data_IF_567474580901
#
_entry.id   IF_567474580901
#
_cell.length_a   1.000
_cell.length_b   1.000
_cell.length_c   1.000
_cell.angle_alpha   90.00
_cell.angle_beta   90.00
_cell.angle_gamma   90.00
#
_symmetry.space_group_name_H-M   'P 1'
#
loop_
_entity.id
_entity.type
_entity.pdbx_description
1 polymer ?
#
# COMPACT_ATOMS: atom_id res chain seq x y z
N UNK A 1 9.89 8.41 10.41
CA UNK A 1 8.82 9.01 9.47
C UNK A 1 9.11 9.93 8.55
N UNK A 2 9.80 10.79 8.79
CA UNK A 2 9.96 12.21 7.71
C UNK A 2 10.81 11.06 6.75
N UNK A 3 11.90 10.24 6.89
CA UNK A 3 12.47 9.79 5.87
C UNK A 3 11.96 8.53 5.13
N UNK A 4 10.81 8.11 5.41
CA UNK A 4 10.07 7.22 5.56
C UNK A 4 9.08 7.88 4.10
N UNK A 5 8.51 8.85 4.57
CA UNK A 5 7.78 9.73 3.59
C UNK A 5 8.32 9.92 2.43
N UNK A 6 9.76 11.00 3.11
CA UNK A 6 10.83 11.20 1.81
C UNK A 6 10.68 10.32 0.47
N UNK A 7 11.28 9.16 1.32
CA UNK A 7 11.38 7.80 0.50
C UNK A 7 9.85 7.41 -0.34
N UNK A 8 9.53 7.60 0.61
CA UNK A 8 7.90 6.71 -0.45
C UNK A 8 7.54 8.19 -1.34
N UNK A 9 7.33 9.66 -1.45
CA UNK A 9 7.20 10.44 -1.84
C UNK A 9 8.19 10.48 -3.28
N UNK A 10 9.05 10.09 -3.18
CA UNK A 10 10.59 9.89 -4.06
C UNK A 10 10.20 8.33 -4.98
N UNK A 11 9.17 7.64 -4.55
CA UNK A 11 9.12 6.29 -5.42
C UNK A 11 10.20 5.68 -5.18
N UNK A 12 11.47 5.41 -4.23
CA UNK A 12 11.71 3.95 -4.16
C UNK A 12 10.91 2.86 -3.73
N UNK A 13 11.22 1.67 -4.09
CA UNK A 13 10.67 0.41 -3.73
C UNK A 13 10.67 0.05 -2.61
N UNK A 14 10.12 -0.11 -1.54
CA UNK A 14 10.19 -0.49 -0.64
C UNK A 14 10.40 -2.10 -0.16
N UNK A 15 11.37 -2.71 0.35
CA UNK A 15 11.53 -4.21 -0.16
C UNK A 15 10.67 -4.89 1.06
N UNK A 16 10.20 -6.35 0.39
CA UNK A 16 9.07 -6.92 1.63
C UNK A 16 9.73 -7.45 2.85
N UNK A 17 10.93 -7.67 3.18
CA UNK A 17 11.63 -7.98 4.31
C UNK A 17 11.59 -6.02 5.28
N UNK A 18 11.92 -5.53 4.34
CA UNK A 18 11.88 -3.61 5.23
C UNK A 18 10.38 -3.33 5.31
N UNK A 19 9.34 -3.90 4.68
CA UNK A 19 7.98 -3.75 4.69
C UNK A 19 7.80 -4.57 6.74
N UNK A 20 7.87 -5.73 6.22
CA UNK A 20 7.43 -6.25 7.19
C UNK A 20 8.60 -6.26 9.12
N UNK A 21 9.62 -5.71 8.70
CA UNK A 21 10.39 -4.63 10.17
C UNK A 21 8.99 -3.43 10.20
N UNK A 22 8.63 -2.74 9.06
CA UNK A 22 7.88 -1.59 9.51
C UNK A 22 6.96 -1.92 9.78
N UNK A 23 5.88 -2.57 9.52
CA UNK A 23 5.01 -3.11 10.30
C UNK A 23 4.98 -3.86 11.77
N UNK A 24 6.19 -4.20 11.97
CA UNK A 24 6.67 -5.13 13.53
C UNK A 24 6.76 -3.86 14.16
N UNK A 25 7.65 -3.07 13.22
CA UNK A 25 7.75 -1.84 14.66
C UNK A 25 6.03 -0.57 14.58
N UNK A 26 6.05 -0.29 13.72
CA UNK A 26 4.58 0.00 13.89
C UNK A 26 3.55 -0.67 15.24
N UNK A 27 3.34 -2.39 14.57
CA UNK A 27 2.91 -3.05 16.09
C UNK A 27 3.07 -2.72 17.35
N UNK A 28 4.53 -2.73 17.47
CA UNK A 28 5.36 -2.41 19.05
C UNK A 28 5.23 -1.24 18.81
N UNK A 29 4.99 -0.25 18.10
CA UNK A 29 4.32 1.25 18.49
C UNK A 29 2.66 1.38 19.18
N UNK A 30 1.95 0.48 18.18
CA UNK A 30 0.19 0.47 18.58
C UNK A 30 0.71 -0.13 19.82
N UNK A 31 0.68 -1.11 20.20
CA UNK A 31 1.38 -1.83 21.33
C UNK A 31 1.69 -1.22 22.69
N UNK A 32 2.84 -0.67 22.26
CA UNK A 32 3.31 0.49 23.58
C UNK A 32 2.53 1.71 23.60
N UNK A 33 2.10 2.32 22.37
CA UNK A 33 1.03 3.50 23.01
C UNK A 33 -0.43 2.77 24.05
N UNK A 34 -1.00 1.57 23.11
CA UNK A 34 -2.20 1.30 23.65
C UNK A 34 -1.89 0.57 25.36
N UNK A 35 -0.72 -0.17 25.36
CA UNK A 35 -0.30 -0.46 26.43
C UNK A 35 0.10 1.20 27.68
N UNK A 36 0.02 1.90 27.37
CA UNK A 36 0.86 3.51 28.11
C UNK A 36 -0.56 3.81 28.42
N UNK A 37 -1.49 3.75 27.41
CA UNK A 37 -2.99 4.50 27.51
C UNK A 37 -4.31 3.29 27.94
N UNK A 38 -4.13 2.20 28.07
CA UNK A 38 -5.33 1.25 28.17
C UNK A 38 -5.56 1.10 29.84
N UNK A 39 -4.78 1.74 30.59
CA UNK A 39 -4.73 2.08 31.86
C UNK A 39 -5.61 3.25 32.41
N UNK A 40 -5.36 4.56 31.42
CA UNK A 40 -5.62 5.84 31.86
C UNK A 40 -7.31 6.10 31.90
N UNK A 41 -7.53 6.14 33.54
CA UNK A 41 -9.32 6.49 33.19
C UNK A 41 -8.87 8.19 33.85
N UNK A 42 -9.14 9.01 33.71
CA UNK A 42 -8.95 10.46 33.89
C UNK A 42 -10.01 10.68 34.54
N UNK A 43 -10.05 11.87 35.80
CA UNK A 43 -11.18 12.02 36.86
C UNK A 43 -12.23 13.00 35.98
N UNK A 44 -12.14 13.03 34.86
CA UNK A 44 -13.01 13.90 33.98
C UNK A 44 -12.91 13.26 32.86
N UNK A 45 -14.78 12.69 32.41
CA UNK A 45 -15.12 11.87 31.57
C UNK A 45 -14.97 12.77 30.08
N UNK A 46 -14.84 13.96 30.07
CA UNK A 46 -14.51 15.36 28.90
C UNK A 46 -12.75 14.77 28.53
N UNK A 47 -12.61 14.69 29.48
CA UNK A 47 -10.77 14.82 29.20
C UNK A 47 -10.48 12.74 28.55
N UNK A 48 -11.20 12.26 29.43
CA UNK A 48 -11.32 10.97 28.81
C UNK A 48 -11.56 10.65 27.12
N UNK A 49 -13.12 10.99 27.32
CA UNK A 49 -13.79 10.82 25.48
C UNK A 49 -12.45 11.11 24.67
N UNK A 50 -12.21 12.77 24.90
CA UNK A 50 -11.00 13.41 23.82
C UNK A 50 -9.59 12.41 23.98
N UNK A 51 -9.55 11.86 24.94
CA UNK A 51 -7.87 10.86 24.91
C UNK A 51 -8.63 9.23 24.03
N UNK A 52 -9.26 8.97 24.61
CA UNK A 52 -9.76 7.68 23.70
C UNK A 52 -9.95 8.34 22.51
N UNK A 53 -10.54 9.28 22.15
CA UNK A 53 -11.06 9.62 20.37
C UNK A 53 -9.90 9.90 19.28
N UNK A 54 -8.68 10.51 20.47
CA UNK A 54 -6.87 10.89 19.49
C UNK A 54 -6.39 9.71 19.65
N UNK A 55 -6.27 9.08 20.68
CA UNK A 55 -6.08 7.10 20.83
C UNK A 55 -6.45 6.45 19.61
N UNK A 56 -7.78 6.43 19.46
CA UNK A 56 -8.39 5.43 18.44
C UNK A 56 -8.13 6.00 17.08
N UNK A 57 -7.81 7.39 16.90
CA UNK A 57 -7.71 8.13 15.94
C UNK A 57 -5.96 7.71 15.20
N UNK A 58 -4.73 7.57 16.49
CA UNK A 58 -3.82 7.11 15.96
C UNK A 58 -3.56 5.85 15.98
N UNK A 59 -4.39 4.68 16.61
CA UNK A 59 -4.20 3.56 15.89
C UNK A 59 -4.95 3.13 14.59
N UNK A 60 -6.22 4.09 14.59
CA UNK A 60 -6.57 3.80 13.03
C UNK A 60 -5.36 4.29 11.87
N UNK A 61 -4.56 5.55 12.13
CA UNK A 61 -3.79 6.21 11.10
C UNK A 61 -2.86 4.64 11.12
N UNK A 62 -2.44 3.87 11.95
CA UNK A 62 -1.32 2.98 12.10
C UNK A 62 -2.07 1.70 11.26
N UNK A 63 -3.42 1.39 11.53
CA UNK A 63 -3.88 0.10 10.91
C UNK A 63 -4.36 0.27 8.93
N UNK A 64 -4.20 1.54 9.00
CA UNK A 64 -4.51 2.19 7.48
C UNK A 64 -2.89 1.91 7.20
N UNK A 65 -1.99 2.18 7.57
CA UNK A 65 -0.66 2.33 7.03
C UNK A 65 -0.31 0.96 6.89
N UNK A 66 0.00 -0.02 8.15
CA UNK A 66 -0.24 -1.41 8.00
C UNK A 66 -1.30 -2.06 6.43
N UNK A 67 -2.32 -1.93 6.68
CA UNK A 67 -2.84 -1.95 5.09
C UNK A 67 -2.31 -1.48 3.78
N UNK A 68 -2.07 -0.44 4.30
CA UNK A 68 -1.17 0.00 2.82
C UNK A 68 0.53 -0.74 2.56
N UNK A 69 0.82 -0.54 3.20
CA UNK A 69 2.40 -1.84 3.65
C UNK A 69 2.12 -2.77 2.75
N UNK A 70 1.37 -3.45 3.17
CA UNK A 70 0.82 -5.18 2.82
C UNK A 70 0.26 -5.07 1.39
N UNK A 71 -0.53 -3.88 1.09
CA UNK A 71 -0.89 -3.84 -0.26
C UNK A 71 0.70 -3.28 -1.20
N UNK A 72 1.86 -2.11 -0.72
CA UNK A 72 2.48 -2.35 -1.33
C UNK A 72 3.86 -3.54 -1.72
N UNK A 73 3.49 -5.00 -0.45
CA UNK A 73 4.04 -6.25 -0.52
C UNK A 73 3.79 -6.90 -1.33
N UNK A 74 2.03 -6.76 -1.41
CA UNK A 74 1.22 -7.54 -2.43
C UNK A 74 1.76 -7.13 -4.05
N UNK A 75 1.76 -5.75 -4.14
CA UNK A 75 2.27 -4.99 -5.63
C UNK A 75 3.70 -5.32 -6.11
N UNK A 76 4.56 -5.53 -5.33
CA UNK A 76 6.02 -5.39 -5.43
C UNK A 76 5.92 -6.91 -5.75
N UNK A 77 5.28 -7.86 -5.18
CA UNK A 77 5.67 -9.64 -5.23
C UNK A 77 5.20 -9.76 -6.88
N UNK A 78 4.33 -8.90 -7.10
CA UNK A 78 4.10 -8.88 -8.53
C UNK A 78 4.74 -8.51 -9.82
N UNK A 79 5.29 -7.28 -9.06
CA UNK A 79 6.24 -6.76 -9.93
C UNK A 79 5.65 -5.75 -11.31
N UNK A 80 5.10 -4.80 -9.68
CA UNK A 80 3.85 -3.87 -10.35
C UNK A 80 4.07 -2.64 -10.22
N UNK A 81 3.92 -1.27 -10.35
CA UNK A 81 4.24 -0.07 -9.83
C UNK A 81 3.15 -0.08 -8.16
N UNK A 82 4.37 0.17 -7.38
CA UNK A 82 4.22 0.50 -6.03
C UNK A 82 3.71 1.88 -5.71
N UNK A 83 3.89 2.72 -6.57
CA UNK A 83 4.35 4.59 -7.26
C UNK A 83 3.11 5.16 -5.66
N UNK A 84 1.53 4.80 -6.74
CA UNK A 84 0.13 5.15 -6.29
C UNK A 84 0.29 4.70 -4.53
N UNK A 85 0.82 3.87 -4.47
CA UNK A 85 0.13 3.64 -3.05
C UNK A 85 1.54 3.70 -2.09
N UNK A 86 2.71 4.02 -2.20
CA UNK A 86 3.62 4.40 -2.03
C UNK A 86 3.44 5.89 -1.69
N UNK A 87 2.26 6.42 -2.41
CA UNK A 87 2.53 8.11 -2.25
C UNK A 87 1.49 8.33 -1.46
N UNK A 88 0.89 7.47 -1.35
CA UNK A 88 -0.60 7.62 -0.42
C UNK A 88 -0.04 6.65 1.04
N UNK A 89 1.18 5.42 0.57
CA UNK A 89 1.71 5.43 2.23
C UNK A 89 2.41 6.97 2.60
N UNK A 90 2.89 6.80 2.18
CA UNK A 90 3.83 8.71 2.88
C UNK A 90 2.66 9.59 3.26
N UNK A 91 1.55 9.90 2.62
CA UNK A 91 0.26 11.17 2.82
C UNK A 91 -0.14 10.04 4.35
N UNK A 92 -0.03 8.92 4.48
CA UNK A 92 -0.54 8.08 5.60
C UNK A 92 0.76 8.47 7.03
N UNK A 93 1.53 8.34 6.37
CA UNK A 93 3.02 8.55 7.43
C UNK A 93 3.04 10.03 8.11
N UNK A 94 2.69 11.32 6.86
CA UNK A 94 2.61 12.53 7.09
C UNK A 94 1.02 12.69 8.27
N UNK A 95 -0.07 11.49 8.17
CA UNK A 95 -1.47 11.54 8.86
C UNK A 95 -0.72 11.07 9.96
N UNK A 96 -0.16 10.26 9.87
CA UNK A 96 0.10 9.31 11.50
C UNK A 96 1.16 10.18 12.31
N UNK A 97 1.97 11.10 11.56
CA UNK A 97 2.80 11.99 12.29
C UNK A 97 1.97 13.42 13.08
N UNK A 98 1.52 13.85 12.15
CA UNK A 98 -0.15 14.54 13.03
C UNK A 98 -0.66 14.09 14.20
N UNK A 99 -1.03 13.08 13.79
CA UNK A 99 -2.37 12.34 14.95
C UNK A 99 -1.32 11.86 16.29
N UNK A 100 0.20 11.90 16.07
CA UNK A 100 1.11 11.42 17.15
C UNK A 100 1.72 13.01 18.10
N UNK A 101 1.56 14.02 16.89
CA UNK A 101 1.50 15.78 16.91
C UNK A 101 0.59 15.94 18.00
N UNK A 102 -0.80 15.27 17.80
CA UNK A 102 -1.89 15.86 18.21
C UNK A 102 -2.07 15.19 19.95
N UNK A 103 -1.73 13.83 19.61
CA UNK A 103 -1.57 13.06 21.25
C UNK A 103 -0.15 13.46 21.91
N UNK A 104 0.75 14.32 21.16
CA UNK A 104 1.71 14.75 22.14
C UNK A 104 1.01 16.39 22.68
N UNK A 105 0.65 17.15 22.05
CA UNK A 105 -0.40 18.20 22.65
C UNK A 105 -1.33 17.87 23.19
N UNK A 106 -2.14 17.19 23.02
CA UNK A 106 -3.02 16.66 24.31
C UNK A 106 -2.37 16.67 25.61
N UNK A 107 -1.28 15.60 25.65
CA UNK A 107 -0.59 15.18 26.77
C UNK A 107 0.19 16.44 27.42
N UNK A 108 1.17 17.16 26.56
CA UNK A 108 1.63 18.56 26.58
C UNK A 108 0.53 19.42 27.69
N UNK A 109 -0.54 19.89 26.91
CA UNK A 109 -1.25 20.94 27.19
C UNK A 109 -2.63 20.73 27.89
N UNK A 110 -3.09 19.84 28.01
CA UNK A 110 -4.31 19.06 28.84
C UNK A 110 -4.11 18.17 29.85
N UNK A 111 -3.25 17.14 29.41
CA UNK A 111 -2.77 15.79 30.75
C UNK A 111 -2.12 16.53 32.13
N UNK A 112 -0.63 17.00 30.95
CA UNK A 112 0.24 16.97 32.19
C UNK A 112 0.07 18.66 33.16
N UNK A 113 -0.37 19.44 32.69
CA UNK A 113 -0.91 20.26 33.70
C UNK A 113 -2.42 19.82 34.84
N UNK A 114 -2.99 19.42 33.93
CA UNK A 114 -4.20 18.29 35.19
C UNK A 114 -3.14 17.19 36.46
N UNK A 115 -2.59 17.00 35.41
CA UNK A 115 -1.74 15.82 36.55
C UNK A 115 -0.93 16.79 37.50
N UNK A 116 -0.47 18.06 37.20
CA UNK A 116 0.03 18.80 38.13
C UNK A 116 -0.38 19.32 39.05
N UNK A 117 -1.41 20.04 38.75
CA UNK A 117 -2.60 20.36 39.92
C UNK A 117 -3.13 19.36 40.65
N UNK A 118 -3.61 18.20 39.97
CA UNK A 118 -3.65 16.82 41.13
C UNK A 118 -2.60 16.29 42.07
N UNK A 119 -1.40 16.75 41.57
CA UNK A 119 -0.17 16.13 42.12
C UNK A 119 0.20 17.49 43.61
N UNK A 120 -0.39 18.78 43.29
CA UNK A 120 0.29 19.94 43.85
C UNK A 120 -1.13 19.90 45.22
N UNK A 121 -2.82 19.39 44.44
CA UNK A 121 -3.78 19.22 45.57
C UNK A 121 -3.42 18.21 46.36
N UNK A 122 -2.56 16.87 46.01
CA UNK A 122 -2.49 16.15 47.13
C UNK A 122 -0.95 16.65 48.11
N UNK A 123 -0.41 17.54 47.61
CA UNK A 123 0.81 17.82 48.02
C UNK A 123 0.30 18.86 49.41
N UNK A 124 -1.24 19.66 48.67
CA UNK A 124 -1.44 20.83 49.82
C UNK A 124 -2.48 19.91 50.99
N UNK A 125 -3.06 18.51 50.30
CA UNK A 125 -3.72 17.58 51.23
C UNK A 125 -2.90 16.73 52.31
N UNK A 126 -2.21 16.54 51.82
CA UNK A 126 -0.37 16.36 52.66
C UNK A 126 -0.40 17.12 53.98
N UNK A 127 0.18 18.10 53.72
CA UNK A 127 0.54 19.41 54.31
C UNK A 127 -0.87 19.54 55.11
N UNK A 128 -1.63 19.97 54.97
CA UNK A 128 -3.05 20.63 55.29
C UNK A 128 -3.46 18.87 56.41
N UNK A 129 -2.88 17.90 56.21
CA UNK A 129 -3.53 16.94 56.82
C UNK A 129 -2.36 16.89 57.90
N UNK A 130 -1.27 17.08 57.86
CA UNK A 130 -0.25 17.24 58.74
C UNK A 130 -0.37 18.22 59.64
N UNK A 131 -1.35 19.49 59.47
CA UNK A 131 -1.18 20.50 60.04
C UNK A 131 -2.69 20.56 61.17
N UNK A 132 -3.43 19.50 60.81
CA UNK A 132 -4.64 19.07 61.11
C UNK A 132 -4.14 17.98 62.14
N UNK A 133 -3.31 17.16 62.27
CA UNK A 133 -3.52 15.97 63.01
C UNK A 133 -2.13 16.51 64.33
N UNK A 134 -1.53 18.02 64.01
CA UNK A 134 -0.58 19.20 64.90
C UNK A 134 -1.68 19.42 66.25
N UNK A 135 -2.72 20.25 65.38
CA UNK A 135 -3.41 20.93 66.05
C UNK A 135 -5.10 19.86 66.72
N UNK A 136 -4.62 18.49 66.56
CA UNK A 136 -5.33 17.57 67.36
C UNK A 136 -5.39 16.97 68.27
N UNK A 137 -3.46 17.14 68.59
CA UNK A 137 -2.77 17.14 69.67
C UNK A 137 -2.47 18.23 70.55
N UNK A 138 -2.53 19.14 69.70
CA UNK A 138 -2.47 20.88 71.06
C UNK A 138 -3.86 20.82 71.75
N UNK A 139 -5.28 20.63 71.06
CA UNK A 139 -6.66 20.27 71.22
C UNK A 139 -6.64 19.86 72.34
N UNK A 140 -6.21 18.34 72.45
CA UNK A 140 -6.10 16.93 73.15
C UNK A 140 -5.50 17.80 74.69
N UNK A 141 -4.25 17.84 74.76
CA UNK A 141 -3.39 18.28 75.58
C UNK A 141 -4.38 19.96 76.53
N UNK A 142 -4.77 20.64 75.51
CA UNK A 142 -5.74 21.92 75.84
C UNK A 142 -7.36 21.40 77.13
N UNK A 143 -7.61 20.10 76.41
CA UNK A 143 -8.78 19.46 76.60
C UNK A 143 -8.39 18.81 77.89
N UNK A 144 -7.51 18.02 77.72
CA UNK A 144 -6.71 17.15 79.41
C UNK A 144 -6.54 18.41 79.76
N UNK A 145 -6.02 19.49 80.07
CA UNK A 145 -5.64 20.52 80.72
C UNK A 145 -7.03 20.81 81.37
N UNK A 146 -7.57 21.66 80.79
CA UNK A 146 -9.40 21.92 81.34
C UNK A 146 -9.88 21.16 82.28
N UNK A 147 -10.40 19.42 81.76
CA UNK A 147 -10.77 18.64 82.36
C UNK A 147 -9.78 18.34 83.64
N UNK A 148 -8.55 18.29 84.13
CA UNK A 148 -7.94 18.44 85.18
C UNK A 148 -7.71 19.75 86.06
N UNK A 149 -8.29 20.87 85.55
CA UNK A 149 -8.15 22.38 86.57
C UNK A 149 -9.56 22.64 87.19
N UNK A 150 -10.93 21.70 86.90
CA UNK A 150 -11.74 22.36 88.05
C UNK A 150 -12.92 20.92 87.22
N UNK A 151 -13.55 20.62 88.00
CA UNK A 151 -15.19 19.86 87.92
C UNK A 151 -16.14 20.83 87.66
N UNK A 152 -16.04 21.67 87.96
CA UNK A 152 -17.51 23.33 87.87
C UNK A 152 -16.83 24.17 86.71
N UNK A 153 -17.33 23.61 85.57
CA UNK A 153 -17.18 24.62 84.54
C UNK A 153 -17.77 25.79 84.23
N UNK A 154 -16.91 27.19 84.73
CA UNK A 154 -17.46 28.26 84.38
C UNK A 154 -17.41 28.61 83.39
N UNK A 155 -18.41 29.75 82.63
CA UNK A 155 -18.91 29.92 81.30
C UNK A 155 -17.51 30.11 79.99
N UNK A 156 -16.17 30.41 80.64
CA UNK A 156 -14.60 30.71 79.74
C UNK A 156 -14.93 29.02 79.29
N UNK A 157 -14.51 28.56 80.61
CA UNK A 157 -13.97 26.61 80.11
C UNK A 157 -15.14 25.97 78.84
N UNK A 158 -16.63 26.67 79.02
CA UNK A 158 -17.84 26.01 78.05
C UNK A 158 -17.34 26.33 77.03
N UNK A 159 -17.03 27.87 77.03
CA UNK A 159 -16.86 28.61 75.36
C UNK A 159 -15.41 27.84 74.83
N UNK A 160 -14.68 27.36 75.18
CA UNK A 160 -13.38 26.81 75.07
C UNK A 160 -13.68 25.36 74.49
N UNK A 161 -14.58 24.98 75.45
CA UNK A 161 -14.92 23.50 74.93
C UNK A 161 -15.28 23.50 73.71
N UNK A 162 -16.97 24.61 73.61
CA UNK A 162 -17.15 24.92 72.28
C UNK A 162 -16.69 25.27 71.38
N UNK A 163 -15.16 25.95 71.39
CA UNK A 163 -14.12 25.91 70.31
C UNK A 163 -13.31 24.89 70.10
N UNK A 164 -13.20 23.91 70.70
CA UNK A 164 -12.74 22.46 70.35
C UNK A 164 -13.75 21.48 69.69
N UNK A 165 -15.11 21.94 70.12
CA UNK A 165 -15.77 21.08 69.68
C UNK A 165 -16.10 21.06 68.23
N UNK A 166 -16.35 22.57 67.45
CA UNK A 166 -15.87 23.13 66.61
C UNK A 166 -14.87 22.95 65.55
N UNK A 167 -13.63 23.03 66.22
CA UNK A 167 -12.04 22.91 65.37
C UNK A 167 -12.69 20.89 65.18
N UNK A 168 -12.76 20.56 66.01
CA UNK A 168 -12.90 18.81 65.83
C UNK A 168 -13.72 18.28 65.01
N UNK A 169 -15.03 19.23 65.18
CA UNK A 169 -15.88 18.79 63.36
C UNK A 169 -15.26 19.55 62.47
N UNK A 170 -14.59 20.43 62.80
CA UNK A 170 -13.65 21.02 61.08
C UNK A 170 -12.64 19.89 60.68
N UNK A 171 -12.12 19.34 61.88
CA UNK A 171 -11.08 18.22 61.89
C UNK A 171 -11.73 16.91 61.18
N UNK A 172 -12.94 16.62 61.60
CA UNK A 172 -13.58 15.66 60.63
C UNK A 172 -13.66 15.76 59.39
N UNK A 173 -14.74 16.73 59.14
CA UNK A 173 -15.12 17.42 57.65
C UNK A 173 -13.71 17.30 56.52
N UNK A 174 -12.94 17.71 57.17
CA UNK A 174 -11.40 17.92 56.38
C UNK A 174 -10.87 16.62 55.98
N UNK A 175 -10.85 15.88 57.24
CA UNK A 175 -10.37 14.42 57.12
C UNK A 175 -11.50 13.29 56.15
N UNK A 176 -12.54 13.40 56.31
CA UNK A 176 -13.46 13.05 55.13
C UNK A 176 -13.06 13.14 54.13
N UNK A 177 -12.98 14.65 53.46
CA UNK A 177 -12.84 14.99 52.30
C UNK A 177 -11.58 14.35 52.15
N UNK A 178 -10.39 14.16 52.52
CA UNK A 178 -9.53 13.94 52.52
C UNK A 178 -9.24 12.50 52.22
N UNK A 179 -9.86 11.58 53.43
CA UNK A 179 -10.17 9.64 52.66
C UNK A 179 -10.64 9.75 51.65
N UNK A 180 -12.07 10.43 50.88
CA UNK A 180 -12.63 10.71 49.56
C UNK A 180 -11.33 10.50 48.81
N UNK A 181 -10.65 11.81 48.81
CA UNK A 181 -9.82 12.21 47.63
C UNK A 181 -8.74 11.13 47.46
N UNK A 182 -8.36 10.55 48.52
CA UNK A 182 -7.16 9.39 49.01
C UNK A 182 -7.54 7.85 48.36
N UNK A 183 -8.91 7.62 48.77
CA UNK A 183 -9.59 6.51 48.30
C UNK A 183 -10.09 6.69 46.64
N UNK A 184 -9.85 8.14 46.05
CA UNK A 184 -10.12 8.61 44.56
C UNK A 184 -8.95 8.05 44.05
N UNK A 185 -7.91 8.34 44.68
CA UNK A 185 -6.38 8.21 44.18
C UNK A 185 -5.95 6.61 44.16
N UNK A 186 -5.77 6.02 45.19
CA UNK A 186 -5.95 4.54 45.86
C UNK A 186 -6.36 3.89 44.78
N UNK A 187 -8.00 4.10 44.28
CA UNK A 187 -8.30 3.59 43.33
C UNK A 187 -8.30 4.15 41.49
N UNK A 188 -7.04 5.36 41.18
CA UNK A 188 -6.49 4.74 40.23
C UNK A 188 -5.70 4.14 39.97
N UNK A 189 -5.27 3.14 39.16
CA UNK A 189 -4.58 1.63 38.76
C UNK A 189 -2.96 2.70 37.85
N UNK A 190 -2.98 4.23 37.85
CA UNK A 190 -2.26 5.32 37.05
C UNK A 190 -1.87 5.85 37.45
N UNK A 191 -1.48 6.20 38.29
CA UNK A 191 -0.33 7.16 39.02
C UNK A 191 0.95 6.44 38.76
N UNK A 192 0.77 4.79 39.25
CA UNK A 192 1.41 4.13 38.79
C UNK A 192 2.73 3.82 37.61
N UNK A 193 1.55 4.06 36.73
CA UNK A 193 2.04 3.97 34.99
C UNK A 193 2.80 5.69 34.98
N UNK A 194 1.97 7.13 35.32
CA UNK A 194 2.49 7.93 35.52
C UNK A 194 3.82 7.75 35.88
N UNK A 195 4.38 7.35 36.87
CA UNK A 195 5.60 7.34 37.48
C UNK A 195 6.40 6.50 36.97
N UNK A 196 6.28 4.98 36.27
CA UNK A 196 7.18 4.68 35.49
C UNK A 196 7.42 5.25 34.00
N UNK A 197 6.51 6.27 33.67
CA UNK A 197 6.42 7.34 32.49
C UNK A 197 7.24 8.56 33.04
N UNK A 198 7.78 8.86 33.88
CA UNK A 198 8.68 9.97 34.56
C UNK A 198 9.63 9.05 34.76
N UNK A 199 10.60 8.24 35.24
CA UNK A 199 11.34 6.91 35.24
C UNK A 199 12.04 6.80 33.57
N UNK A 200 11.17 7.05 32.93
CA UNK A 200 11.48 6.83 31.03
C UNK A 200 11.98 8.35 31.04
N UNK A 201 13.66 8.52 30.98
CA UNK A 201 13.65 10.29 30.01
C UNK A 201 13.13 10.35 29.08
N UNK A 202 11.69 11.96 29.31
CA UNK A 202 11.11 11.83 27.54
C UNK A 202 11.95 11.81 26.49
N UNK A 203 12.79 12.71 26.77
CA UNK A 203 13.86 13.29 25.92
C UNK A 203 14.18 11.90 24.95
N UNK A 204 14.77 10.46 25.63
CA UNK A 204 14.76 9.26 25.47
C UNK A 204 13.93 8.38 24.67
N UNK A 205 12.23 9.05 24.99
CA UNK A 205 11.51 8.55 24.06
C UNK A 205 11.16 9.65 22.76
N UNK A 206 11.36 10.38 23.10
CA UNK A 206 11.16 11.70 22.26
C UNK A 206 12.60 11.33 20.84
N UNK A 207 13.44 11.04 21.38
CA UNK A 207 14.93 11.02 20.72
C UNK A 207 14.45 9.43 19.87
N UNK A 208 13.67 8.47 20.81
CA UNK A 208 13.77 7.12 19.68
C UNK A 208 12.83 6.96 18.81
N UNK A 209 11.95 7.85 19.03
CA UNK A 209 10.29 8.18 17.99
C UNK A 209 11.08 9.41 17.11
N UNK A 210 11.86 10.65 17.31
CA UNK A 210 12.45 11.17 16.35
C UNK A 210 13.88 10.89 15.79
N UNK A 211 14.86 9.93 16.51
CA UNK A 211 15.74 9.19 15.68
C UNK A 211 15.46 8.88 13.93
N UNK A 212 15.85 9.67 13.30
CA UNK A 212 15.96 9.09 11.58
C UNK A 212 16.64 7.56 11.19
N UNK A 213 15.60 6.68 11.16
CA UNK A 213 15.90 5.27 10.67
C UNK A 213 16.67 5.47 9.72
N UNK A 214 18.32 5.83 9.07
CA UNK A 214 18.65 6.27 8.50
C UNK A 214 18.64 4.68 7.11
N UNK A 215 18.17 4.76 6.45
CA UNK A 215 18.02 4.05 5.29
C UNK A 215 18.64 4.20 4.36
N UNK A 216 19.87 3.92 3.99
CA UNK A 216 20.51 3.68 2.66
C UNK A 216 20.00 2.87 2.07
N UNK A 217 19.10 3.55 0.78
CA UNK A 217 18.49 2.80 -0.49
C UNK A 217 19.26 2.39 -1.73
N UNK A 218 19.53 1.52 -1.53
CA UNK A 218 20.68 0.63 -2.85
C UNK A 218 18.83 -0.01 -3.59
N UNK A 219 18.79 1.23 -4.65
CA UNK A 219 17.73 0.47 -5.64
C UNK A 219 18.51 -0.60 -6.61
N UNK A 220 18.00 -1.80 -6.09
CA UNK A 220 18.59 -2.52 -7.14
C UNK A 220 18.39 -2.82 -8.91
N UNK A 221 17.59 -1.97 -9.35
CA UNK A 221 16.84 -1.58 -10.60
C UNK A 221 15.97 -0.61 -10.53
N UNK A 222 17.00 1.19 -10.44
CA UNK A 222 15.73 1.88 -10.30
C UNK A 222 15.27 2.64 -12.07
N UNK A 223 14.06 3.20 -11.99
CA UNK A 223 13.42 3.40 -13.16
C UNK A 223 13.37 5.06 -12.83
N UNK A 224 14.07 5.86 -13.76
CA UNK A 224 14.28 7.64 -13.88
C UNK A 224 12.73 8.10 -13.54
N UNK A 225 11.88 7.81 -14.96
CA UNK A 225 10.69 8.49 -14.95
C UNK A 225 9.29 7.54 -15.28
N UNK A 226 8.03 7.70 -15.32
CA UNK A 226 6.87 7.35 -15.40
C UNK A 226 6.71 7.23 -16.62
N UNK A 227 7.07 7.62 -17.99
CA UNK A 227 7.46 7.58 -19.52
C UNK A 227 8.40 6.15 -19.36
N UNK A 228 9.44 5.73 -19.25
CA UNK A 228 10.03 4.49 -18.84
C UNK A 228 9.68 3.44 -18.01
N UNK A 229 8.67 3.75 -17.35
CA UNK A 229 8.30 2.73 -16.63
C UNK A 229 6.55 2.36 -17.69
N UNK A 230 6.10 3.41 -18.05
CA UNK A 230 4.63 2.80 -18.80
C UNK A 230 5.36 2.53 -20.37
N UNK A 231 6.55 2.01 -20.48
CA UNK A 231 7.29 2.27 -22.20
C UNK A 231 6.76 0.85 -22.36
N UNK A 232 7.03 -0.15 -21.63
CA UNK A 232 6.95 -1.63 -22.02
C UNK A 232 5.50 -1.96 -22.35
N UNK A 233 4.14 -1.40 -21.82
CA UNK A 233 3.03 -1.54 -21.94
C UNK A 233 2.82 -0.79 -23.59
N UNK A 234 3.15 0.46 -23.72
CA UNK A 234 3.25 1.22 -25.41
C UNK A 234 3.87 1.03 -26.28
N UNK A 235 4.64 -0.19 -25.91
CA UNK A 235 5.83 -0.79 -27.27
C UNK A 235 5.15 -2.03 -27.66
N UNK A 236 4.76 -2.74 -26.54
CA UNK A 236 3.85 -4.44 -26.83
C UNK A 236 2.91 -3.70 -27.15
N UNK A 237 1.56 -3.33 -27.25
CA UNK A 237 0.27 -2.33 -27.87
C UNK A 237 0.76 -1.99 -29.11
N UNK A 238 1.75 -1.29 -29.31
CA UNK A 238 1.92 -0.52 -30.70
C UNK A 238 2.18 -2.19 -31.67
N UNK A 239 3.28 -2.62 -31.15
CA UNK A 239 3.56 -3.96 -31.49
C UNK A 239 2.00 -4.73 -32.22
N UNK A 240 1.67 -5.15 -31.50
CA UNK A 240 0.46 -6.03 -31.49
C UNK A 240 -0.80 -5.17 -32.30
N UNK A 241 -0.63 -3.76 -32.53
CA UNK A 241 -1.82 -2.97 -33.37
C UNK A 241 -1.43 -2.46 -34.91
N UNK A 242 0.41 -2.64 -34.71
CA UNK A 242 1.14 -2.67 -35.98
C UNK A 242 0.41 -4.24 -36.72
N UNK A 243 0.09 -5.16 -35.75
CA UNK A 243 0.55 -6.55 -36.35
C UNK A 243 -1.36 -6.69 -37.12
N UNK A 244 -2.25 -6.26 -36.52
CA UNK A 244 -3.25 -6.22 -36.46
C UNK A 244 -3.87 -5.23 -37.92
N UNK A 245 -3.00 -4.10 -37.81
CA UNK A 245 -2.97 -3.25 -39.33
C UNK A 245 -3.01 -3.75 -40.26
N UNK A 246 -1.62 -4.28 -40.30
CA UNK A 246 -1.17 -5.63 -41.05
C UNK A 246 -1.90 -6.95 -41.84
N UNK A 247 -2.33 -6.97 -40.79
CA UNK A 247 -3.38 -7.75 -41.43
C UNK A 247 -4.45 -8.16 -41.75
N UNK A 248 -5.01 -6.75 -41.79
CA UNK A 248 -6.32 -5.95 -42.23
C UNK A 248 -5.97 -5.24 -43.82
N UNK A 249 -4.65 -5.22 -44.13
CA UNK A 249 -4.66 -4.22 -45.13
C UNK A 249 -4.12 -5.15 -46.36
N UNK A 250 -2.81 -6.41 -45.53
CA UNK A 250 -2.78 -7.49 -46.22
C UNK A 250 -2.85 -8.54 -46.34
N UNK A 251 -4.06 -9.08 -47.00
CA UNK A 251 -4.79 -10.38 -47.31
C UNK A 251 -3.91 -11.67 -46.75
N UNK A 252 -4.53 -12.27 -45.92
CA UNK A 252 -3.34 -13.66 -45.45
C UNK A 252 -3.50 -14.74 -46.30
N UNK A 253 -4.75 -14.75 -46.99
CA UNK A 253 -4.35 -15.90 -48.08
C UNK A 253 -4.24 -15.51 -48.96
N UNK A 254 -4.17 -15.92 -50.37
CA UNK A 254 -4.00 -15.90 -51.95
C UNK A 254 -5.79 -15.98 -52.00
N UNK A 255 -5.91 -15.25 -53.13
CA UNK A 255 -6.94 -15.26 -54.16
C UNK A 255 -6.91 -16.37 -54.95
N UNK A 256 -5.72 -16.90 -55.67
CA UNK A 256 -5.90 -17.72 -56.26
C UNK A 256 -5.06 -19.50 -55.45
N UNK A 257 -5.21 -19.85 -54.83
CA UNK A 257 -4.60 -21.37 -54.20
C UNK A 257 -4.32 -22.12 -55.25
N UNK A 258 -3.62 -22.99 -55.80
CA UNK A 258 -3.09 -23.17 -56.33
C UNK A 258 -1.96 -23.15 -58.13
N UNK A 259 -2.23 -22.15 -58.26
CA UNK A 259 -2.40 -21.17 -59.78
C UNK A 259 -0.82 -21.54 -59.88
N UNK A 260 0.22 -21.79 -59.04
CA UNK A 260 2.09 -22.09 -58.94
C UNK A 260 2.22 -23.16 -58.61
N UNK A 261 2.67 -24.17 -59.81
CA UNK A 261 3.07 -25.85 -60.17
C UNK A 261 3.76 -25.85 -58.71
N UNK A 262 3.48 -27.05 -58.13
CA UNK A 262 4.41 -27.63 -57.09
C UNK A 262 4.43 -27.22 -55.65
N UNK A 263 3.51 -25.93 -55.70
CA UNK A 263 3.33 -25.25 -54.18
C UNK A 263 2.07 -26.11 -53.24
N UNK A 264 2.95 -26.46 -52.00
CA UNK A 264 1.89 -27.17 -51.35
C UNK A 264 1.43 -26.47 -50.32
N UNK A 265 0.34 -26.60 -49.93
CA UNK A 265 -0.40 -25.89 -48.97
C UNK A 265 0.68 -25.07 -47.47
N UNK A 266 1.29 -26.10 -47.17
CA UNK A 266 2.44 -25.42 -46.23
C UNK A 266 3.20 -24.46 -46.50
N UNK A 267 3.56 -24.62 -47.80
CA UNK A 267 4.52 -23.81 -48.65
C UNK A 267 3.86 -22.49 -48.84
N UNK A 268 2.41 -22.84 -49.25
CA UNK A 268 1.26 -21.07 -49.47
C UNK A 268 1.37 -20.24 -47.94
N UNK A 269 1.28 -20.81 -46.79
CA UNK A 269 1.04 -20.18 -45.48
C UNK A 269 2.54 -19.87 -45.07
N UNK A 270 3.40 -20.83 -44.75
CA UNK A 270 4.85 -19.96 -44.50
C UNK A 270 5.72 -19.26 -46.04
N UNK A 271 5.32 -19.12 -46.84
CA UNK A 271 6.13 -18.61 -47.73
C UNK A 271 4.91 -17.01 -47.33
N UNK A 272 3.79 -17.13 -47.71
CA UNK A 272 3.18 -15.90 -47.50
C UNK A 272 3.27 -15.06 -46.11
N UNK A 273 3.45 -16.11 -45.13
CA UNK A 273 4.31 -15.48 -43.46
C UNK A 273 5.36 -14.80 -43.62
N UNK A 274 6.65 -15.20 -44.34
CA UNK A 274 7.54 -14.20 -44.36
C UNK A 274 7.74 -12.94 -44.87
N UNK A 275 6.94 -12.86 -45.57
CA UNK A 275 6.41 -10.97 -45.78
C UNK A 275 5.40 -10.41 -44.35
N UNK A 276 5.11 -11.23 -44.08
CA UNK A 276 4.17 -10.51 -42.60
C UNK A 276 5.72 -10.06 -41.64
N UNK A 277 6.51 -11.69 -41.15
CA UNK A 277 7.59 -10.93 -40.58
C UNK A 277 8.25 -10.38 -40.60
N UNK A 278 8.72 -10.16 -42.34
CA UNK A 278 9.76 -8.88 -42.65
C UNK A 278 9.23 -7.43 -42.31
N UNK A 279 7.65 -7.26 -42.55
CA UNK A 279 7.36 -6.29 -43.01
C UNK A 279 6.96 -5.75 -40.91
N UNK A 280 6.70 -6.85 -40.34
CA UNK A 280 6.92 -7.19 -38.59
C UNK A 280 7.81 -6.61 -38.11
N UNK A 281 8.80 -7.16 -38.36
CA UNK A 281 9.88 -6.76 -38.13
C UNK A 281 10.59 -5.25 -38.41
N UNK A 282 10.08 -4.80 -39.39
CA UNK A 282 10.61 -3.56 -39.91
C UNK A 282 9.36 -2.71 -39.03
N UNK A 283 8.41 -2.75 -38.70
CA UNK A 283 7.60 -2.23 -38.06
C UNK A 283 7.69 -1.36 -36.68
N UNK A 284 8.43 -2.85 -35.87
CA UNK A 284 9.17 -3.08 -34.62
C UNK A 284 10.17 -2.03 -34.42
N UNK A 285 11.27 -2.43 -35.33
CA UNK A 285 12.32 -1.65 -35.44
C UNK A 285 12.05 -0.13 -35.21
N UNK A 286 11.08 0.43 -36.05
CA UNK A 286 10.52 1.70 -36.53
C UNK A 286 10.40 2.16 -35.02
N UNK A 287 9.34 1.08 -34.55
CA UNK A 287 8.62 1.33 -32.72
C UNK A 287 9.97 1.53 -31.63
N UNK A 288 10.91 0.62 -31.83
CA UNK A 288 11.89 0.49 -30.90
C UNK A 288 12.94 1.58 -31.06
N UNK A 289 13.25 2.17 -32.47
CA UNK A 289 14.20 3.30 -32.78
C UNK A 289 13.56 4.83 -32.08
N UNK A 290 12.32 4.89 -32.04
CA UNK A 290 11.44 5.78 -31.64
C UNK A 290 11.11 6.05 -30.26
N UNK A 291 10.97 4.56 -29.88
CA UNK A 291 11.23 4.79 -28.07
C UNK A 291 12.39 5.07 -27.81
N UNK A 292 13.38 5.08 -28.49
CA UNK A 292 15.04 4.74 -28.17
C UNK A 292 15.40 6.29 -28.13
N UNK A 293 15.38 6.55 -29.45
CA UNK A 293 15.91 8.02 -30.11
C UNK A 293 14.73 9.21 -29.67
N UNK A 294 13.22 8.95 -29.91
CA UNK A 294 12.80 10.25 -30.42
C UNK A 294 11.89 10.23 -28.69
N UNK A 295 11.78 9.03 -27.99
CA UNK A 295 10.91 9.33 -26.87
C UNK A 295 12.00 9.69 -25.73
N UNK A 296 12.88 9.11 -26.00
CA UNK A 296 14.40 8.45 -24.88
C UNK A 296 13.88 7.89 -23.52
N UNK A 297 13.32 7.07 -23.28
CA UNK A 297 12.81 6.47 -22.25
C UNK A 297 14.43 5.56 -21.97
N UNK A 298 14.86 4.97 -20.24
CA UNK A 298 15.31 4.66 -19.82
C UNK A 298 15.86 3.01 -20.76
N UNK A 299 16.63 2.64 -20.82
CA UNK A 299 17.05 1.17 -21.13
C UNK A 299 18.49 0.77 -20.96
N UNK A 300 18.58 -0.45 -20.02
CA UNK A 300 19.75 -0.63 -19.47
C UNK A 300 20.45 -1.36 -21.01
N UNK A 301 19.71 -2.29 -21.29
CA UNK A 301 20.12 -3.00 -22.86
C UNK A 301 19.64 -2.75 -24.03
N UNK A 302 19.87 -1.91 -25.02
CA UNK A 302 19.31 -1.57 -25.88
C UNK A 302 18.65 -3.07 -27.00
N UNK A 303 19.90 -3.91 -26.89
CA UNK A 303 19.46 -5.03 -27.68
C UNK A 303 18.95 -5.96 -27.37
N UNK A 304 18.65 -6.15 -26.01
CA UNK A 304 17.88 -7.32 -25.96
C UNK A 304 16.48 -6.89 -25.83
N UNK A 305 16.57 -5.41 -25.57
CA UNK A 305 15.62 -4.77 -25.54
C UNK A 305 14.40 -4.91 -27.32
N UNK A 306 15.24 -4.14 -28.15
CA UNK A 306 15.30 -5.16 -29.74
C UNK A 306 14.59 -6.25 -29.70
N UNK A 307 15.71 -7.19 -29.02
CA UNK A 307 15.36 -8.56 -29.33
C UNK A 307 14.23 -8.69 -28.45
N UNK A 308 13.57 -8.59 -27.69
CA UNK A 308 12.48 -9.03 -27.08
C UNK A 308 11.54 -8.20 -27.88
N UNK A 309 11.27 -7.02 -28.28
CA UNK A 309 10.19 -6.83 -29.42
C UNK A 309 10.19 -7.23 -30.21
N UNK A 310 11.20 -7.82 -30.94
CA UNK A 310 11.14 -8.61 -32.20
C UNK A 310 10.57 -9.78 -32.10
N UNK A 311 10.87 -10.46 -30.86
CA UNK A 311 10.17 -11.64 -30.71
C UNK A 311 8.74 -11.85 -30.49
N UNK A 312 8.61 -10.92 -29.39
CA UNK A 312 7.48 -10.04 -29.64
C UNK A 312 6.15 -10.36 -31.10
N UNK A 313 6.94 -9.12 -31.75
CA UNK A 313 6.05 -9.42 -33.16
C UNK A 313 6.65 -10.27 -34.02
N UNK A 314 7.21 -10.93 -33.63
CA UNK A 314 7.28 -12.55 -34.91
C UNK A 314 5.85 -13.40 -34.02
N UNK A 315 5.33 -13.25 -32.84
CA UNK A 315 4.61 -14.26 -32.23
C UNK A 315 3.18 -13.32 -32.48
N UNK A 316 3.36 -12.56 -32.79
CA UNK A 316 1.60 -11.19 -32.48
C UNK A 316 1.32 -11.52 -34.21
N UNK A 317 2.51 -11.25 -34.79
CA UNK A 317 1.98 -11.06 -36.48
C UNK A 317 1.97 -12.85 -36.85
N UNK A 318 2.70 -13.44 -36.11
CA UNK A 318 2.25 -15.33 -36.56
C UNK A 318 0.67 -15.54 -35.83
N UNK A 319 0.42 -15.00 -34.80
CA UNK A 319 -0.64 -15.28 -34.20
C UNK A 319 -2.20 -14.60 -35.09
N UNK A 320 -2.07 -13.52 -35.67
CA UNK A 320 -2.87 -12.63 -35.67
C UNK A 320 -2.93 -13.09 -36.91
N UNK A 321 -1.78 -13.66 -38.34
CA UNK A 321 -1.98 -14.09 -39.25
C UNK A 321 -2.42 -15.70 -39.46
N UNK A 322 -2.34 -16.38 -38.33
CA UNK A 322 -2.55 -18.08 -38.31
C UNK A 322 -4.38 -17.34 -38.14
N UNK A 323 -4.72 -16.54 -37.80
CA UNK A 323 -6.36 -16.49 -37.25
C UNK A 323 -6.73 -16.00 -38.32
N UNK A 324 -6.12 -14.71 -39.17
CA UNK A 324 -7.08 -14.57 -40.47
C UNK A 324 -6.93 -15.30 -41.70
N UNK A 325 -5.32 -16.25 -41.49
CA UNK A 325 -5.72 -17.31 -42.43
C UNK A 325 -6.79 -18.63 -41.97
N UNK A 326 -7.18 -18.54 -41.21
CA UNK A 326 -8.09 -19.80 -40.86
C UNK A 326 -9.65 -19.10 -40.73
N UNK A 327 -9.56 -18.25 -40.40
CA UNK A 327 -11.03 -17.52 -40.62
C UNK A 327 -11.29 -16.01 -41.36
N UNK A 328 -10.22 -15.80 -42.11
CA UNK A 328 -10.76 -14.56 -42.62
C UNK A 328 -10.74 -13.36 -41.73
N UNK A 329 -11.96 -12.73 -42.46
CA UNK A 329 -12.21 -11.43 -42.01
C UNK A 329 -12.28 -11.72 -40.11
N UNK A 330 -13.10 -12.29 -39.83
CA UNK A 330 -13.73 -13.30 -38.54
C UNK A 330 -12.76 -13.30 -37.84
N UNK A 331 -11.43 -13.60 -37.86
CA UNK A 331 -10.18 -14.07 -37.44
C UNK A 331 -9.32 -12.84 -37.31
N UNK A 332 -9.97 -11.69 -38.21
CA UNK A 332 -9.17 -10.33 -38.00
C UNK A 332 -10.40 -9.18 -36.35
N UNK A 333 -11.55 -9.53 -36.78
CA UNK A 333 -12.16 -9.21 -35.74
C UNK A 333 -11.52 -9.90 -34.30
N UNK A 334 -11.55 -11.18 -34.36
CA UNK A 334 -11.31 -12.15 -33.01
C UNK A 334 -9.81 -11.41 -32.55
N UNK A 335 -9.06 -10.97 -33.95
CA UNK A 335 -7.65 -10.32 -33.05
C UNK A 335 -7.89 -8.99 -32.33
N UNK A 336 -8.69 -8.63 -32.59
CA UNK A 336 -9.27 -6.68 -32.08
C UNK A 336 -9.45 -7.52 -30.33
N UNK A 337 -10.33 -8.43 -30.98
CA UNK A 337 -11.51 -8.60 -29.31
C UNK A 337 -10.22 -9.23 -28.35
N UNK A 338 -9.38 -9.71 -29.22
CA UNK A 338 -7.85 -10.53 -28.28
C UNK A 338 -7.31 -9.39 -27.64
N UNK A 339 -7.30 -8.37 -28.34
CA UNK A 339 -6.42 -7.20 -28.23
C UNK A 339 -7.35 -6.02 -27.08
N UNK A 340 -8.45 -5.82 -26.61
CA UNK A 340 -9.02 -5.29 -26.06
C UNK A 340 -9.31 -6.14 -24.91
N UNK A 341 -9.33 -7.56 -24.51
CA UNK A 341 -9.10 -8.02 -23.38
C UNK A 341 -7.92 -7.92 -22.70
N UNK A 342 -6.69 -8.14 -23.21
CA UNK A 342 -5.09 -8.01 -23.14
C UNK A 342 -4.94 -6.51 -22.93
N UNK A 343 -5.20 -5.45 -23.50
CA UNK A 343 -5.24 -4.51 -22.36
C UNK A 343 -5.53 -3.69 -21.21
N UNK A 344 -6.40 -4.49 -21.19
CA UNK A 344 -7.37 -4.01 -19.81
C UNK A 344 -6.91 -4.97 -18.63
N UNK A 345 -6.32 -6.31 -19.07
CA UNK A 345 -6.05 -7.18 -18.10
C UNK A 345 -4.63 -7.74 -17.85
N UNK A 346 -3.34 -6.95 -18.89
CA UNK A 346 -2.33 -7.83 -19.04
C UNK A 346 -1.68 -7.10 -17.99
N UNK A 347 -1.60 -6.48 -17.14
CA UNK A 347 -1.37 -5.72 -15.67
C UNK A 347 -0.23 -4.72 -16.06
N UNK A 348 -0.41 -3.86 -16.96
CA UNK A 348 0.37 -2.72 -18.07
C UNK A 348 0.18 -1.68 -17.24
N UNK A 349 -1.15 -1.33 -17.06
CA UNK A 349 -1.38 0.34 -15.99
C UNK A 349 -1.98 -0.08 -14.91
N UNK A 350 -2.20 -1.22 -14.29
CA UNK A 350 -2.66 -1.08 -13.02
C UNK A 350 -2.03 -2.92 -12.69
N UNK A 351 -1.96 -2.87 -11.34
CA UNK A 351 -1.63 -4.38 -10.98
C UNK A 351 -2.54 -5.50 -11.20
N UNK A 352 -1.88 -6.79 -11.23
CA UNK A 352 -3.10 -8.02 -11.45
C UNK A 352 -3.67 -8.05 -10.65
N UNK A 353 -3.24 -8.05 -9.07
CA UNK A 353 -3.49 -8.68 -7.74
C UNK A 353 -4.88 -7.54 -7.86
N UNK A 354 -4.80 -5.83 -8.14
CA UNK A 354 -6.13 -5.54 -7.79
C UNK A 354 -7.17 -5.55 -9.33
N UNK A 355 -7.22 -6.29 -10.28
CA UNK A 355 -7.54 -6.69 -11.42
C UNK A 355 -8.91 -7.14 -10.88
N UNK A 356 -10.11 -7.39 -11.42
CA UNK A 356 -11.20 -8.79 -11.19
C UNK A 356 -10.40 -10.01 -11.41
N UNK A 357 -11.50 -11.17 -10.73
CA UNK A 357 -10.98 -12.12 -10.56
C UNK A 357 -10.66 -12.77 -12.21
N UNK A 358 -11.91 -12.34 -13.29
CA UNK A 358 -11.95 -12.74 -14.51
C UNK A 358 -10.33 -12.41 -15.41
N UNK A 359 -10.19 -11.37 -15.03
CA UNK A 359 -8.79 -10.79 -15.34
C UNK A 359 -7.40 -11.60 -14.77
N UNK A 360 -7.41 -11.70 -13.92
CA UNK A 360 -6.07 -12.71 -13.49
C UNK A 360 -6.25 -14.16 -13.67
N UNK A 361 -7.36 -15.13 -13.68
CA UNK A 361 -7.57 -16.09 -14.53
C UNK A 361 -6.95 -16.27 -15.62
N UNK A 362 -7.84 -15.22 -17.17
CA UNK A 362 -7.01 -15.38 -17.89
C UNK A 362 -5.37 -14.30 -18.19
N UNK A 363 -4.71 -14.38 -17.52
CA UNK A 363 -3.68 -13.30 -17.46
C UNK A 363 -2.46 -14.89 -17.80
N UNK A 364 -2.34 -15.58 -17.48
CA UNK A 364 -1.24 -16.31 -17.87
C UNK A 364 -1.36 -16.50 -19.14
N UNK A 365 -2.42 -16.73 -19.90
CA UNK A 365 -2.62 -17.10 -21.53
C UNK A 365 -2.64 -15.67 -22.09
N UNK A 366 -2.30 -14.77 -21.43
CA UNK A 366 -2.12 -13.44 -22.40
C UNK A 366 -0.70 -13.04 -22.60
N UNK A 367 -0.51 -13.20 -24.38
CA UNK A 367 0.88 -12.80 -24.91
C UNK A 367 1.63 -11.10 -24.37
N UNK A 368 0.72 -10.62 -24.16
CA UNK A 368 0.63 -9.23 -23.90
C UNK A 368 1.83 -9.32 -22.26
N UNK A 369 1.55 -10.19 -21.15
CA UNK A 369 2.55 -9.96 -19.90
C UNK A 369 3.65 -10.44 -20.20
N UNK A 370 3.75 -11.73 -21.12
CA UNK A 370 5.48 -12.27 -21.86
C UNK A 370 6.43 -10.95 -21.63
N UNK A 371 6.03 -10.96 -23.17
CA UNK A 371 6.19 -9.53 -24.45
C UNK A 371 6.79 -8.23 -23.10
N UNK A 372 5.52 -7.50 -22.44
CA UNK A 372 5.99 -6.33 -21.14
C UNK A 372 6.74 -6.45 -19.91
N UNK A 373 6.69 -8.18 -19.89
CA UNK A 373 7.97 -7.88 -18.56
C UNK A 373 9.10 -8.42 -19.04
N UNK A 374 9.85 -9.38 -19.98
CA UNK A 374 10.66 -9.18 -20.77
C UNK A 374 11.14 -8.05 -21.12
N UNK A 375 10.62 -6.69 -21.99
CA UNK A 375 10.80 -5.44 -22.02
C UNK A 375 11.12 -5.03 -20.44
N UNK A 376 10.29 -4.70 -19.10
CA UNK A 376 10.66 -4.31 -18.28
C UNK A 376 12.13 -4.59 -17.74
N UNK A 377 12.57 -5.80 -17.95
CA UNK A 377 13.90 -6.58 -17.60
C UNK A 377 14.53 -5.79 -18.44
N UNK A 378 14.33 -5.39 -19.35
CA UNK A 378 15.56 -4.33 -20.55
C UNK A 378 15.83 -3.22 -19.56
N UNK A 379 14.59 -2.29 -19.64
CA UNK A 379 14.45 -1.23 -19.19
C UNK A 379 14.89 -0.86 -17.32
N UNK A 380 14.78 -2.06 -16.40
CA UNK A 380 14.90 -1.54 -14.98
C UNK A 380 15.98 -2.03 -15.10
N UNK A 381 15.95 -3.37 -15.75
CA UNK A 381 17.59 -4.26 -14.94
C UNK A 381 17.23 -5.54 -14.65
N UNK A 382 17.99 -6.49 -14.69
CA UNK A 382 17.51 -8.19 -15.02
C UNK A 382 17.45 -8.94 -14.00
N UNK A 383 16.73 -9.82 -13.57
CA UNK A 383 16.11 -10.54 -12.73
C UNK A 383 16.91 -12.00 -13.12
N UNK A 384 17.48 -12.64 -12.22
CA UNK A 384 18.15 -13.87 -12.77
C UNK A 384 16.70 -15.00 -13.71
N UNK A 385 17.25 -15.40 -14.94
CA UNK A 385 16.54 -15.56 -15.72
C UNK A 385 14.94 -15.50 -16.23
N UNK A 386 14.63 -14.23 -15.61
CA UNK A 386 13.28 -13.74 -15.62
C UNK A 386 13.09 -13.23 -17.37
N UNK A 387 13.82 -12.55 -17.70
CA UNK A 387 13.82 -12.40 -19.20
C UNK A 387 13.88 -13.65 -20.14
N UNK A 388 14.78 -14.48 -19.79
CA UNK A 388 14.70 -16.05 -20.65
C UNK A 388 13.48 -17.16 -20.71
N UNK A 389 12.98 -17.11 -19.37
CA UNK A 389 11.39 -17.32 -19.07
C UNK A 389 10.40 -16.52 -19.71
N UNK A 390 10.22 -15.50 -19.95
CA UNK A 390 9.27 -14.67 -20.52
C UNK A 390 9.23 -14.69 -22.13
N UNK A 391 10.67 -14.59 -22.48
CA UNK A 391 11.25 -14.96 -23.92
C UNK A 391 10.06 -16.18 -24.11
N UNK A 392 10.99 -17.63 -23.61
CA UNK A 392 10.18 -19.01 -24.14
C UNK A 392 8.84 -19.10 -23.79
N UNK A 393 7.97 -18.22 -22.77
CA UNK A 393 6.91 -18.47 -22.80
C UNK A 393 6.06 -17.57 -23.65
N UNK A 394 6.45 -16.56 -24.02
CA UNK A 394 6.35 -15.79 -25.22
C UNK A 394 5.87 -16.64 -27.01
N UNK A 395 7.24 -17.43 -27.14
CA UNK A 395 7.31 -17.99 -28.00
C UNK A 395 6.62 -19.67 -28.21
N UNK A 396 5.93 -19.63 -26.92
CA UNK A 396 4.97 -21.23 -26.56
C UNK A 396 3.43 -20.59 -27.47
N UNK A 397 3.23 -19.10 -27.71
CA UNK A 397 2.09 -18.91 -28.05
C UNK A 397 2.10 -19.48 -29.52
N UNK A 398 3.23 -19.27 -30.32
CA UNK A 398 3.48 -19.84 -31.79
C UNK A 398 2.93 -21.28 -31.89
N UNK A 399 2.84 -22.23 -30.80
CA UNK A 399 2.09 -23.69 -31.25
C UNK A 399 0.65 -23.76 -31.45
N UNK A 400 -0.10 -22.90 -30.40
CA UNK A 400 -1.49 -22.96 -30.91
C UNK A 400 -1.75 -22.38 -31.85
N UNK A 401 -0.84 -21.21 -32.36
CA UNK A 401 -1.19 -20.28 -33.52
C UNK A 401 -0.78 -21.37 -35.19
N UNK A 402 0.10 -22.40 -35.12
CA UNK A 402 0.48 -23.23 -35.80
C UNK A 402 -0.75 -24.28 -36.02
N UNK A 403 -1.16 -24.53 -34.75
CA UNK A 403 -2.56 -25.25 -35.07
C UNK A 403 -3.72 -24.93 -35.38
N UNK A 404 -4.00 -23.18 -35.44
CA UNK A 404 -5.06 -22.94 -35.99
C UNK A 404 -4.56 -22.55 -37.68
N UNK A 405 -3.64 -22.13 -37.69
CA UNK A 405 -3.11 -21.97 -38.85
C UNK A 405 -2.91 -22.49 -40.01
N UNK A 406 -2.78 -24.27 -39.26
CA UNK A 406 -2.18 -25.35 -40.59
C UNK A 406 -3.43 -26.51 -40.27
N UNK A 407 -4.63 -26.58 -39.22
CA UNK A 407 -4.75 -27.81 -38.90
C UNK A 407 -6.25 -27.44 -38.87
N UNK A 408 -6.60 -26.31 -37.81
CA UNK A 408 -8.06 -25.55 -38.29
C UNK A 408 -8.39 -24.87 -39.59
N UNK A 409 -7.79 -24.14 -40.34
CA UNK A 409 -7.47 -23.48 -41.55
C UNK A 409 -7.70 -24.72 -42.34
N UNK A 410 -7.30 -25.89 -42.90
CA UNK A 410 -7.31 -27.14 -43.81
C UNK A 410 -8.85 -27.57 -43.53
N UNK A 411 -9.37 -27.82 -42.16
CA UNK A 411 -11.04 -27.74 -42.10
C UNK A 411 -12.08 -26.96 -42.27
N UNK A 412 -11.68 -25.84 -42.23
CA UNK A 412 -12.89 -24.53 -42.49
C UNK A 412 -12.61 -24.27 -43.58
N UNK A 413 -11.73 -25.14 -44.87
CA UNK A 413 -11.32 -24.15 -46.32
C UNK A 413 -13.03 -24.80 -47.07
N UNK A 414 -13.36 -26.02 -46.70
CA UNK A 414 -15.15 -26.82 -47.05
C UNK A 414 -16.37 -25.15 -46.82
N UNK A 415 -16.00 -24.81 -45.77
CA UNK A 415 -17.12 -23.74 -44.74
C UNK A 415 -16.53 -23.12 -46.13
N UNK A 416 -15.54 -22.02 -45.77
CA UNK A 416 -15.75 -21.06 -46.61
C UNK A 416 -15.92 -20.83 -47.85
N UNK A 417 -15.73 -21.86 -48.91
CA UNK A 417 -16.05 -22.04 -50.37
C UNK A 417 -17.43 -22.05 -50.31
N UNK A 418 -18.06 -22.59 -49.73
CA UNK A 418 -19.38 -22.62 -49.13
C UNK A 418 -20.10 -21.42 -49.08
N UNK A 419 -19.45 -20.18 -48.09
CA UNK A 419 -20.10 -18.96 -47.98
C UNK A 419 -19.49 -18.23 -48.61
N UNK A 420 -18.41 -18.57 -49.52
CA UNK A 420 -18.38 -17.36 -50.45
C UNK A 420 -19.33 -17.32 -52.15
N UNK A 421 -19.44 -18.92 -51.92
CA UNK A 421 -20.87 -19.13 -53.13
C UNK A 421 -21.82 -19.06 -52.69
N UNK A 422 -22.57 -18.70 -51.34
CA UNK A 422 -23.28 -18.06 -51.02
C UNK A 422 -23.17 -16.48 -50.88
N UNK A 423 -22.53 -15.97 -50.78
CA UNK A 423 -22.22 -14.59 -51.06
C UNK A 423 -22.13 -14.35 -51.87
N UNK A 424 -22.05 -15.00 -53.20
CA UNK A 424 -21.73 -14.34 -54.77
C UNK A 424 -23.28 -14.80 -55.48
N UNK A 425 -24.16 -15.79 -54.49
CA UNK A 425 -25.25 -15.87 -55.13
C UNK A 425 -26.21 -15.04 -54.43
N UNK A 426 -26.30 -13.82 -53.51
CA UNK A 426 -26.73 -13.23 -52.40
C UNK A 426 -26.20 -11.83 -53.08
N UNK A 427 -27.23 -10.95 -53.97
CA UNK A 427 -27.11 -9.08 -54.25
C UNK A 427 -26.92 -8.30 -53.09
N UNK A 428 -25.83 -8.78 -52.15
CA UNK A 428 -25.63 -8.22 -50.96
C UNK A 428 -24.47 -6.89 -51.69
N UNK A 429 -24.00 -7.40 -52.89
CA UNK A 429 -22.90 -6.29 -53.27
C UNK A 429 -22.90 -5.78 -54.98
N UNK A 430 -23.88 -5.07 -54.56
CA UNK A 430 -24.10 -4.00 -56.26
C UNK A 430 -23.65 -2.52 -55.72
#
# INVERSE_FOLDING_TARGET
METLRDQLEQGRAVEEPEIDRIEEKLKQLDERVSAAFSGVSLPLPGLQARLNARLAAFHHQISVLITRLDGIKALSRSGQSVVALSKQASAGCADLLSATRDLAEEYRTDLRPEMEDSAEAIKSSITESAKLLASADSNLEEMNRILGSAPDLAGGARKDLIRIKANLVAIQNKLQAQMTMLTKIRSSNQYHVVLKLLASDPDRIAELVSSPVGLETEALYPIENNGSAMSAFYVILSIWVGALIQVAIIHARQKHPGEIPGVTYDHEYFGRYLLFFGIGQVQTLIVVLGTLYYVRIQVVSAFRFYLASAVASFVFTFVLYSLAYAFGEVGEALGVIVMVVQVAGSGGTFPVEVLPKFYRVLYPFMPFRYGMNALRECIAGFYPHAYAKNMVALLLFVLPALVIGLICSRLMQGLGEKIEASKAGSDLWV
#
